data_IF_927957291835
#
_entry.id   IF_927957291835
#
_cell.length_a   1.000
_cell.length_b   1.000
_cell.length_c   1.000
_cell.angle_alpha   90.00
_cell.angle_beta   90.00
_cell.angle_gamma   90.00
#
_symmetry.space_group_name_H-M   'P 1'
#
loop_
_entity.id
_entity.type
_entity.pdbx_description
1 polymer ?
#
# COMPACT_ATOMS: atom_id res chain seq x y z
N UNK A 1 10.63 -1.71 -15.96
CA UNK A 1 9.98 -1.39 -15.36
C UNK A 1 8.64 -2.47 -14.07
N UNK A 2 8.05 -1.62 -13.25
CA UNK A 2 7.45 -2.61 -12.15
C UNK A 2 6.08 -2.25 -13.25
N UNK A 3 5.54 -3.46 -12.82
CA UNK A 3 4.04 -3.82 -12.64
C UNK A 3 3.20 -3.42 -12.01
N UNK A 4 2.10 -2.68 -11.39
CA UNK A 4 1.54 -2.41 -10.65
C UNK A 4 0.09 -3.37 -10.68
N UNK A 5 -0.55 -4.16 -9.97
CA UNK A 5 -1.67 -4.30 -9.87
C UNK A 5 -3.07 -4.17 -8.61
N UNK A 6 -3.96 -4.19 -8.93
CA UNK A 6 -4.87 -4.05 -8.15
C UNK A 6 -5.69 -4.77 -7.53
N UNK A 7 -5.75 -5.28 -6.49
CA UNK A 7 -6.95 -6.52 -6.17
C UNK A 7 -8.10 -5.64 -6.50
N UNK A 8 -9.79 -6.41 -6.58
CA UNK A 8 -10.59 -5.83 -6.87
C UNK A 8 -11.52 -4.63 -5.10
N UNK A 9 -10.94 -5.76 -4.52
CA UNK A 9 -11.19 -5.20 -2.52
C UNK A 9 -10.99 -3.77 -2.51
N UNK A 10 -9.40 -3.49 -3.34
CA UNK A 10 -9.03 -2.40 -2.92
C UNK A 10 -9.39 -1.53 -3.65
N UNK A 11 -9.59 -1.72 -4.89
CA UNK A 11 -10.28 -0.61 -5.91
C UNK A 11 -11.63 0.12 -5.23
N UNK A 12 -12.27 -0.74 -5.02
CA UNK A 12 -13.65 -0.34 -4.00
C UNK A 12 -13.02 0.72 -2.53
N UNK A 13 -12.43 0.16 -2.25
CA UNK A 13 -11.94 0.97 -0.87
C UNK A 13 -11.37 2.43 -1.10
N UNK A 14 -10.37 2.15 -2.57
CA UNK A 14 -9.94 3.46 -2.84
C UNK A 14 -11.26 4.12 -3.16
N UNK A 15 -12.15 3.99 -3.95
CA UNK A 15 -13.48 4.88 -4.71
C UNK A 15 -14.12 5.50 -3.48
N UNK A 16 -14.57 4.63 -2.53
CA UNK A 16 -14.94 5.20 -1.25
C UNK A 16 -14.44 6.24 -0.39
N UNK A 17 -12.67 5.82 -0.26
CA UNK A 17 -12.04 7.12 0.11
C UNK A 17 -11.97 8.30 -0.73
N UNK A 18 -11.94 7.66 -1.76
CA UNK A 18 -11.19 9.50 -2.92
C UNK A 18 -12.70 10.18 -2.66
N UNK A 19 -14.05 9.66 -2.43
CA UNK A 19 -15.54 10.20 -1.81
C UNK A 19 -15.36 10.93 -0.54
N UNK A 20 -14.22 11.00 0.61
CA UNK A 20 -14.12 11.96 1.70
C UNK A 20 -12.55 12.47 1.25
N UNK A 21 -11.56 11.95 0.58
CA UNK A 21 -10.43 12.48 0.22
C UNK A 21 -10.28 12.50 -1.00
N UNK A 22 -10.47 13.72 -1.97
CA UNK A 22 -10.26 13.70 -2.97
C UNK A 22 -8.81 13.67 -3.37
N UNK A 23 -7.99 13.68 -2.92
CA UNK A 23 -6.04 13.82 -2.71
C UNK A 23 -5.49 12.51 -3.19
N UNK A 24 -6.56 11.25 -2.49
CA UNK A 24 -6.14 10.11 -2.69
C UNK A 24 -5.36 9.43 -3.58
N UNK A 25 -5.82 10.13 -4.60
CA UNK A 25 -5.76 9.64 -6.33
C UNK A 25 -4.11 9.74 -6.57
N UNK A 26 -3.60 11.40 -5.83
CA UNK A 26 -2.59 11.75 -5.64
C UNK A 26 -1.17 11.34 -5.31
N UNK A 27 -1.84 11.01 -3.89
CA UNK A 27 -1.34 10.08 -2.41
C UNK A 27 -0.67 8.64 -3.34
N UNK A 28 -1.52 7.77 -4.09
CA UNK A 28 -1.68 6.49 -4.78
C UNK A 28 -0.20 6.89 -5.77
N UNK A 29 -0.66 7.88 -6.53
CA UNK A 29 0.41 7.95 -7.74
C UNK A 29 1.84 8.51 -7.16
N UNK A 30 2.24 9.06 -6.30
CA UNK A 30 3.20 9.30 -5.92
C UNK A 30 3.87 8.45 -5.31
N UNK A 31 2.90 7.05 -4.33
CA UNK A 31 3.32 6.21 -4.02
C UNK A 31 4.06 5.31 -4.60
N UNK A 32 3.30 4.82 -6.38
CA UNK A 32 3.84 3.81 -7.07
C UNK A 32 5.20 4.70 -7.22
N UNK A 33 5.72 5.86 -7.69
CA UNK A 33 6.56 6.34 -7.93
C UNK A 33 7.90 6.30 -6.83
N UNK A 34 7.28 6.28 -5.59
CA UNK A 34 8.33 5.85 -4.35
C UNK A 34 8.55 3.80 -4.77
N UNK A 35 7.56 3.20 -4.58
CA UNK A 35 7.50 1.97 -5.29
C UNK A 35 8.46 1.29 -6.83
N UNK A 36 8.82 2.15 -7.37
CA UNK A 36 9.83 2.18 -8.63
C UNK A 36 11.21 2.37 -7.89
N UNK A 37 11.11 3.24 -7.43
CA UNK A 37 12.81 3.31 -6.92
C UNK A 37 12.65 2.43 -5.46
N UNK A 38 11.95 2.14 -4.44
CA UNK A 38 12.39 1.49 -3.44
C UNK A 38 12.77 -0.13 -3.69
N UNK A 39 11.77 -0.57 -4.63
CA UNK A 39 11.85 -1.85 -5.09
C UNK A 39 12.02 -1.73 -6.76
N UNK A 40 13.26 -1.25 -6.80
CA UNK A 40 13.30 -1.47 -8.46
C UNK A 40 14.02 -3.13 -8.60
N UNK A 41 14.30 -3.47 -9.06
CA UNK A 41 14.45 -5.32 -9.84
C UNK A 41 16.12 -4.99 -9.55
N UNK A 42 17.09 -4.09 -10.30
CA UNK A 42 18.22 -4.11 -10.39
C UNK A 42 19.10 -3.15 -9.18
N UNK A 43 18.50 -2.17 -8.96
CA UNK A 43 18.85 -1.13 -8.17
C UNK A 43 17.64 -0.03 -7.57
N UNK A 44 17.93 -1.01 -6.55
CA UNK A 44 16.79 -0.36 -5.40
C UNK A 44 17.31 0.65 -4.55
N UNK A 45 16.24 1.64 -4.50
CA UNK A 45 17.03 3.11 -3.44
C UNK A 45 15.93 3.49 -2.61
N UNK A 46 16.96 2.99 -0.99
CA UNK A 46 16.33 3.51 -0.10
C UNK A 46 15.76 5.23 -0.17
N UNK A 47 14.21 4.97 -0.54
CA UNK A 47 13.89 6.69 -0.64
C UNK A 47 12.56 6.37 0.63
N UNK A 48 12.03 5.08 0.74
CA UNK A 48 11.26 5.20 1.84
C UNK A 48 11.81 5.09 3.28
N UNK A 49 11.98 5.79 4.46
CA UNK A 49 12.46 5.66 5.61
C UNK A 49 11.55 4.12 5.92
N UNK A 50 12.63 3.41 6.74
CA UNK A 50 13.20 2.06 7.65
C UNK A 50 11.25 2.24 9.05
N UNK A 51 11.31 3.24 9.43
CA UNK A 51 10.45 3.05 10.03
C UNK A 51 8.81 3.29 9.75
N UNK A 52 8.93 3.85 8.34
CA UNK A 52 7.72 3.86 7.36
C UNK A 52 6.83 2.69 6.48
N UNK A 53 8.05 1.84 6.04
CA UNK A 53 7.51 0.89 5.31
C UNK A 53 7.49 -0.66 6.60
N UNK A 54 6.57 -1.59 6.62
CA UNK A 54 6.91 -2.40 7.65
C UNK A 54 6.53 -3.74 6.77
N UNK A 55 7.50 -4.51 7.01
CA UNK A 55 6.95 -5.76 6.30
C UNK A 55 6.24 -6.70 7.39
N UNK A 56 4.81 -7.25 6.43
CA UNK A 56 4.38 -7.99 7.39
C UNK A 56 4.61 -9.26 7.59
N UNK A 57 5.04 -10.09 6.61
CA UNK A 57 5.32 -11.11 6.33
C UNK A 57 6.59 -11.45 5.12
N UNK A 58 7.14 -12.73 4.53
CA UNK A 58 8.04 -13.55 3.38
C UNK A 58 7.98 -14.59 3.59
N UNK A 59 8.19 -14.81 2.34
CA UNK A 59 8.85 -16.39 1.94
C UNK A 59 9.43 -15.89 0.64
N UNK A 60 10.18 -17.31 0.34
CA UNK A 60 11.14 -16.71 -0.85
C UNK A 60 11.03 -16.57 -1.63
N UNK A 61 9.36 -16.39 -2.73
CA UNK A 61 8.39 -15.92 -3.70
C UNK A 61 8.38 -14.39 -3.67
N UNK A 62 8.06 -14.00 -2.43
CA UNK A 62 7.18 -12.54 -2.23
C UNK A 62 7.21 -12.45 -0.82
N UNK A 63 7.02 -10.81 -0.59
CA UNK A 63 6.97 -10.59 0.81
C UNK A 63 5.61 -9.20 0.46
N UNK A 64 5.29 -9.21 1.98
CA UNK A 64 4.05 -8.48 2.43
C UNK A 64 4.46 -7.46 2.84
N UNK A 65 4.02 -6.08 3.04
CA UNK A 65 4.29 -4.85 3.43
C UNK A 65 2.97 -4.17 3.63
N UNK A 66 3.19 -3.70 4.50
CA UNK A 66 2.09 -1.61 4.65
C UNK A 66 3.36 -0.65 4.90
N UNK A 67 2.79 0.29 4.56
CA UNK A 67 3.00 1.81 4.67
C UNK A 67 1.84 2.38 4.62
N UNK A 68 2.20 3.46 5.53
CA UNK A 68 1.55 5.16 5.97
C UNK A 68 1.76 5.58 4.53
N UNK A 69 0.33 5.98 3.92
CA UNK A 69 -0.32 6.53 2.50
C UNK A 69 -0.12 8.30 2.62
N UNK A 70 1.10 9.34 2.18
CA UNK A 70 1.39 10.28 2.49
C UNK A 70 0.34 11.03 1.65
N UNK A 71 -0.22 11.66 2.15
CA UNK A 71 -1.54 12.50 1.37
C UNK A 71 -1.83 14.12 1.71
N UNK A 72 -1.00 14.65 1.13
CA UNK A 72 -0.89 16.40 1.39
C UNK A 72 -1.95 17.12 0.93
N UNK A 73 -2.45 18.04 1.44
CA UNK A 73 -3.43 18.75 1.72
C UNK A 73 -4.86 17.86 1.52
N UNK A 74 -5.01 16.64 2.28
CA UNK A 74 -6.01 15.93 2.04
C UNK A 74 -6.91 16.31 3.59
N UNK A 75 -6.45 17.17 3.87
CA UNK A 75 -6.99 17.83 5.61
C UNK A 75 -7.06 16.90 6.33
N UNK A 76 -6.41 15.28 6.46
CA UNK A 76 -5.90 14.78 7.13
C UNK A 76 -4.50 15.08 8.19
N UNK A 77 -4.73 15.09 9.49
CA UNK A 77 -3.63 15.18 10.14
C UNK A 77 -2.22 13.97 9.74
N UNK A 78 -1.26 13.45 9.58
CA UNK A 78 -0.44 12.59 9.30
C UNK A 78 -0.61 11.27 10.21
N UNK A 79 -1.20 11.24 11.39
CA UNK A 79 -1.04 10.10 12.06
C UNK A 79 -2.62 9.74 11.28
N UNK A 80 -3.32 10.85 11.04
CA UNK A 80 -4.54 9.66 10.19
C UNK A 80 -4.69 9.08 8.63
N UNK A 81 -3.52 9.51 8.24
CA UNK A 81 -3.33 9.66 6.68
C UNK A 81 -3.89 7.77 6.29
N UNK A 82 -4.45 7.15 5.45
CA UNK A 82 -4.52 5.81 5.29
C UNK A 82 -2.98 4.72 5.33
N UNK A 83 -3.57 3.71 5.72
CA UNK A 83 -2.17 2.52 5.70
C UNK A 83 -3.06 2.05 4.49
N UNK A 84 -1.65 1.36 3.45
CA UNK A 84 -2.09 0.70 2.28
C UNK A 84 -1.00 -0.53 2.63
N UNK A 85 -1.79 -1.50 2.38
CA UNK A 85 -0.83 -2.65 2.45
C UNK A 85 -0.65 -4.31 0.70
N UNK A 86 0.24 -3.76 0.99
CA UNK A 86 0.79 -4.57 -0.82
C UNK A 86 1.69 -5.64 -0.55
N UNK A 87 1.90 -6.31 -2.02
CA UNK A 87 2.48 -7.96 -1.54
C UNK A 87 4.14 -7.40 -2.97
N UNK A 88 5.34 -7.53 -2.81
CA UNK A 88 6.39 -7.78 -3.85
C UNK A 88 6.55 -8.71 -3.96
N UNK A 89 6.40 -9.02 -5.51
CA UNK A 89 6.92 -10.57 -6.27
C UNK A 89 8.10 -9.90 -7.37
N UNK A 90 9.10 -9.57 -7.39
CA UNK A 90 10.09 -9.62 -8.72
C UNK A 90 9.79 -8.05 -8.68
N UNK A 91 9.48 -8.20 -9.88
CA UNK A 91 9.01 -7.18 -11.01
C UNK A 91 7.38 -6.70 -10.70
N UNK A 92 6.68 -7.14 -9.65
CA UNK A 92 5.50 -7.30 -9.81
C UNK A 92 4.95 -6.60 -8.62
N UNK A 93 4.23 -5.63 -8.49
CA UNK A 93 4.00 -5.18 -6.97
C UNK A 93 1.79 -4.76 -6.97
N UNK A 94 1.85 -5.60 -6.17
CA UNK A 94 -0.18 -5.57 -5.65
C UNK A 94 -0.54 -5.06 -5.15
N UNK A 95 -1.74 -4.00 -5.12
CA UNK A 95 -1.92 -3.56 -4.11
C UNK A 95 -3.31 -4.25 -3.47
N UNK A 96 -3.47 -4.47 -2.22
CA UNK A 96 -4.48 -5.22 -1.63
C UNK A 96 -5.52 -5.19 -1.07
N UNK A 97 -5.06 -3.79 0.50
CA UNK A 97 -6.43 -3.33 0.68
C UNK A 97 -5.47 -2.12 1.69
N UNK A 98 -6.47 -1.16 1.22
CA UNK A 98 -6.23 0.12 2.18
C UNK A 98 -7.80 0.32 3.07
N UNK A 99 -7.15 1.44 4.04
CA UNK A 99 -8.03 1.91 5.09
C UNK A 99 -7.28 3.00 5.81
N UNK A 100 -8.18 3.92 6.39
CA UNK A 100 -7.86 5.12 7.00
C UNK A 100 -8.40 4.88 8.66
N UNK A 101 -7.14 5.96 9.63
CA UNK A 101 -7.33 5.46 10.55
C UNK A 101 -8.20 6.12 11.57
N UNK A 102 -9.37 7.01 10.36
CA UNK A 102 -10.54 7.80 11.05
C UNK A 102 -11.61 6.55 10.75
N UNK A 103 -11.27 5.60 10.32
CA UNK A 103 -12.33 4.72 10.16
C UNK A 103 -12.25 3.56 11.78
N UNK A 104 -11.19 3.77 12.68
CA UNK A 104 -10.96 3.11 13.34
C UNK A 104 -10.72 1.28 13.09
N UNK A 105 -9.61 1.21 12.03
CA UNK A 105 -9.63 -0.18 11.19
C UNK A 105 -8.99 -1.21 12.54
N UNK A 106 -9.23 -2.31 12.61
CA UNK A 106 -8.26 -3.38 13.53
C UNK A 106 -7.19 -3.74 12.43
N UNK A 107 -5.49 -3.23 12.68
CA UNK A 107 -4.89 -3.45 12.01
C UNK A 107 -4.63 -5.01 11.97
N UNK A 108 -4.69 -6.02 12.54
CA UNK A 108 -4.45 -7.42 12.46
C UNK A 108 -5.42 -7.95 11.72
N UNK A 109 -6.80 -7.72 11.49
CA UNK A 109 -8.27 -7.89 10.69
C UNK A 109 -7.19 -7.74 9.04
N UNK A 110 -6.68 -6.33 9.37
CA UNK A 110 -6.44 -6.12 7.67
C UNK A 110 -5.12 -6.73 6.99
N UNK A 111 -4.34 -6.84 8.08
CA UNK A 111 -2.96 -8.04 8.08
C UNK A 111 -3.50 -9.19 7.43
N UNK A 112 -4.68 -9.99 7.98
CA UNK A 112 -5.07 -11.46 7.78
C UNK A 112 -6.10 -11.22 5.94
N UNK A 113 -6.53 -10.00 6.15
CA UNK A 113 -7.59 -9.56 4.70
C UNK A 113 -6.79 -9.62 3.86
N UNK A 114 -5.33 -8.71 3.63
CA UNK A 114 -4.03 -8.63 2.93
C UNK A 114 -3.58 -10.16 2.59
N UNK A 115 -3.20 -10.78 3.77
CA UNK A 115 -2.69 -12.47 3.17
C UNK A 115 -3.58 -12.91 2.64
N UNK A 116 -4.90 -13.06 2.75
CA UNK A 116 -5.89 -13.49 1.88
C UNK A 116 -6.03 -13.29 0.70
N UNK A 117 -6.03 -11.91 0.40
CA UNK A 117 -6.27 -11.44 -1.18
C UNK A 117 -4.76 -11.47 -1.79
N UNK A 118 -3.71 -11.56 -0.88
CA UNK A 118 -2.59 -12.35 -1.41
C UNK A 118 -2.24 -13.56 -2.49
N UNK A 119 -3.19 -14.29 -1.98
CA UNK A 119 -3.70 -15.56 -2.20
C UNK A 119 -3.95 -15.64 -3.75
N UNK A 120 -4.94 -14.68 -4.03
CA UNK A 120 -5.33 -14.54 -5.30
C UNK A 120 -4.64 -14.42 -6.45
N UNK A 121 -3.25 -13.85 -6.12
CA UNK A 121 -2.28 -13.99 -7.03
C UNK A 121 -0.98 -14.62 -7.06
N UNK A 122 -0.59 -15.05 -6.18
CA UNK A 122 0.56 -16.15 -5.47
C UNK A 122 0.64 -17.57 -4.75
#
# INVERSE_FOLDING_TARGET
>A
MIQFLYHDGVQKEITALERRFRTIRDGLSIFERLCEKQFHPINPQQVIAPAKLHRITQNDIWALWKVELVMPNSGLRPNQFPRMWFAVKGTIIVFLCISSHVDNYNDEEMNHLALSRAADFF
#
